data_IF_944217430928
#
_entry.id   IF_944217430928
#
_cell.length_a   1.000
_cell.length_b   1.000
_cell.length_c   1.000
_cell.angle_alpha   90.00
_cell.angle_beta   90.00
_cell.angle_gamma   90.00
#
_symmetry.space_group_name_H-M   'P 1'
#
loop_
_entity.id
_entity.type
_entity.pdbx_description
1 polymer ?
#
# COMPACT_ATOMS: atom_id res chain seq x y z
N UNK A 1 9.36 11.54 1.13
CA UNK A 1 8.90 10.87 0.09
C UNK A 1 7.25 10.81 -0.73
N UNK A 2 6.37 10.89 0.28
CA UNK A 2 5.38 10.93 -0.15
C UNK A 2 4.73 12.66 -0.10
N UNK A 3 5.59 13.62 0.85
CA UNK A 3 5.56 14.76 0.76
C UNK A 3 5.55 15.39 -0.57
N UNK A 4 7.01 14.78 -1.53
CA UNK A 4 7.48 15.10 -2.48
C UNK A 4 6.06 15.13 -3.53
N UNK A 5 5.40 13.70 -3.90
CA UNK A 5 4.38 13.51 -4.50
C UNK A 5 3.22 14.24 -4.58
N UNK A 6 2.75 14.41 -2.80
CA UNK A 6 1.90 15.47 -2.69
C UNK A 6 1.66 17.08 -3.59
N UNK A 7 2.91 17.27 -3.53
CA UNK A 7 3.77 18.75 -4.12
C UNK A 7 3.49 18.39 -5.48
N UNK A 8 4.00 17.88 -6.41
CA UNK A 8 4.03 17.74 -7.42
C UNK A 8 2.97 17.37 -8.36
N UNK A 9 1.73 16.95 -7.17
CA UNK A 9 0.44 16.63 -7.88
C UNK A 9 -0.43 17.98 -7.40
N UNK A 10 0.19 18.98 -6.81
CA UNK A 10 -0.28 20.24 -6.18
C UNK A 10 -1.58 19.45 -5.49
N UNK A 11 -1.75 18.62 -4.61
CA UNK A 11 -2.99 18.12 -3.39
C UNK A 11 -2.09 17.92 -2.56
N UNK A 12 -3.31 18.23 -1.20
CA UNK A 12 -3.54 18.07 -0.03
C UNK A 12 -3.36 16.70 0.60
N UNK A 13 -3.76 16.02 -0.25
CA UNK A 13 -4.19 14.55 0.06
C UNK A 13 -4.78 13.71 -1.42
N UNK A 14 -3.99 12.37 -0.87
CA UNK A 14 -4.81 11.06 -2.27
C UNK A 14 -6.08 10.91 -1.51
N UNK A 15 -7.45 10.23 -2.61
CA UNK A 15 -8.39 8.77 -2.40
C UNK A 15 -7.32 7.75 -2.14
N UNK A 16 -6.79 7.40 -2.89
CA UNK A 16 -6.21 5.82 -3.13
C UNK A 16 -4.79 6.33 -2.97
N UNK A 17 -4.06 5.37 -2.15
CA UNK A 17 -2.35 5.49 -2.63
C UNK A 17 -1.95 4.10 -2.70
N UNK A 18 -1.36 3.20 -3.93
CA UNK A 18 -0.87 1.61 -4.28
C UNK A 18 0.45 1.55 -3.73
N UNK A 19 1.15 0.68 -2.83
CA UNK A 19 2.06 0.03 -3.14
C UNK A 19 2.21 -0.76 -4.50
N UNK A 20 3.29 -0.06 -4.98
CA UNK A 20 3.35 -0.54 -6.42
C UNK A 20 4.13 -2.11 -6.66
N UNK A 21 4.59 -2.76 -5.83
CA UNK A 21 5.04 -3.89 -6.27
C UNK A 21 5.84 -4.39 -4.83
N UNK A 22 5.64 -5.66 -4.49
CA UNK A 22 6.11 -5.91 -3.37
C UNK A 22 7.58 -6.42 -3.25
N UNK A 23 8.14 -5.32 -2.78
CA UNK A 23 9.98 -5.17 -3.07
C UNK A 23 10.75 -6.44 -1.73
N UNK A 24 11.13 -7.83 -1.90
CA UNK A 24 12.17 -8.33 -1.25
C UNK A 24 13.17 -7.39 -0.91
N UNK A 25 13.70 -6.68 0.13
CA UNK A 25 14.40 -5.79 0.43
C UNK A 25 15.07 -7.15 1.49
N UNK A 26 16.74 -7.62 0.96
CA UNK A 26 17.09 -8.86 2.07
C UNK A 26 17.51 -8.29 2.99
N UNK A 27 17.51 -9.08 3.86
CA UNK A 27 18.02 -8.90 5.67
C UNK A 27 16.77 -8.45 6.43
N UNK A 28 15.75 -8.50 5.75
CA UNK A 28 14.27 -7.99 6.62
C UNK A 28 13.33 -9.06 6.05
N UNK A 29 13.12 -9.71 7.20
CA UNK A 29 11.68 -10.76 6.95
C UNK A 29 10.39 -10.07 6.08
N UNK A 30 10.36 -10.08 5.08
CA UNK A 30 9.54 -9.12 4.26
C UNK A 30 8.23 -8.75 4.05
N UNK A 31 8.44 -7.46 5.74
CA UNK A 31 7.70 -7.27 6.18
C UNK A 31 7.62 -5.67 6.64
N UNK A 32 7.75 -5.09 5.60
CA UNK A 32 7.28 -3.59 5.47
C UNK A 32 6.01 -3.40 5.10
N UNK A 33 5.04 -4.93 5.20
CA UNK A 33 3.37 -4.87 4.96
C UNK A 33 3.09 -5.25 6.40
N UNK A 34 3.37 -5.63 7.36
CA UNK A 34 2.70 -6.25 8.19
C UNK A 34 2.71 -5.60 9.32
N UNK A 35 3.66 -4.36 9.12
CA UNK A 35 3.64 -3.44 10.43
C UNK A 35 3.49 -2.32 9.52
N UNK A 36 2.18 -2.39 8.79
CA UNK A 36 1.45 -0.79 7.91
C UNK A 36 0.67 -0.50 9.61
N UNK A 37 1.27 0.45 10.23
CA UNK A 37 0.19 0.56 11.44
C UNK A 37 -0.33 1.76 10.59
N UNK A 38 -1.32 1.33 9.91
CA UNK A 38 -2.79 2.81 9.11
C UNK A 38 -2.65 3.43 10.59
N UNK A 39 -2.82 2.85 11.54
CA UNK A 39 -3.59 3.63 12.62
C UNK A 39 -2.51 4.94 12.93
N UNK A 40 -1.72 5.44 12.32
CA UNK A 40 -0.66 6.95 12.70
C UNK A 40 -1.40 7.80 12.24
N UNK A 41 -1.99 8.46 13.23
CA UNK A 41 -3.50 9.59 12.95
C UNK A 41 -3.07 10.87 12.02
N UNK A 42 -1.48 10.94 11.79
CA UNK A 42 -1.17 11.36 10.20
C UNK A 42 -1.25 11.07 9.10
N UNK A 43 -0.83 9.89 8.97
CA UNK A 43 -0.65 8.98 8.10
C UNK A 43 -2.55 9.33 7.12
N UNK A 44 -3.58 9.34 8.11
CA UNK A 44 -5.14 9.66 7.74
C UNK A 44 -5.49 10.89 6.88
N UNK A 45 -4.14 11.72 7.30
CA UNK A 45 -4.89 13.16 6.42
C UNK A 45 -4.01 12.93 5.31
N UNK A 46 -3.12 12.41 5.00
CA UNK A 46 -2.39 12.31 3.41
C UNK A 46 -3.34 11.46 2.53
N UNK A 47 -3.91 10.06 2.83
CA UNK A 47 -4.88 9.50 1.93
C UNK A 47 -5.91 9.66 2.77
N UNK A 48 -7.02 8.73 2.12
CA UNK A 48 -8.54 8.27 2.55
C UNK A 48 -8.31 6.79 2.90
N UNK A 49 -7.83 6.09 1.78
CA UNK A 49 -7.69 4.71 1.56
C UNK A 49 -6.11 4.04 0.59
N UNK A 50 -5.98 2.74 1.16
CA UNK A 50 -4.63 2.06 0.51
C UNK A 50 -5.24 1.18 -0.30
N UNK A 51 -4.49 0.44 -0.88
CA UNK A 51 -4.20 -0.68 -1.41
C UNK A 51 -2.85 -1.05 -2.39
N UNK A 52 -3.07 -2.45 -3.01
CA UNK A 52 -1.51 -2.84 -3.08
C UNK A 52 -1.80 -2.99 -4.92
N UNK A 53 -0.39 -3.05 -5.47
CA UNK A 53 -0.57 -3.52 -6.91
C UNK A 53 0.67 -4.91 -7.56
N UNK A 54 0.27 -5.42 -8.38
CA UNK A 54 1.23 -6.82 -8.71
C UNK A 54 1.13 -7.57 -7.16
N UNK A 55 0.05 -8.05 -6.13
CA UNK A 55 0.41 -8.99 -5.30
C UNK A 55 -0.21 -10.17 -6.04
N UNK A 56 0.90 -11.54 -5.66
CA UNK A 56 0.22 -12.65 -5.61
C UNK A 56 -0.48 -13.02 -4.56
N UNK A 57 -1.33 -14.59 -4.65
CA UNK A 57 -2.06 -14.66 -3.88
C UNK A 57 -1.33 -15.00 -1.69
N UNK A 58 -0.68 -15.28 -2.16
CA UNK A 58 -0.06 -16.03 -1.01
C UNK A 58 0.61 -14.94 -0.48
N UNK A 59 1.05 -13.22 -0.89
CA UNK A 59 1.61 -11.90 -0.21
C UNK A 59 0.47 -11.40 -0.10
N UNK A 60 -0.99 -11.49 -0.56
CA UNK A 60 -1.83 -11.28 -0.31
C UNK A 60 -2.63 -11.30 1.16
N UNK A 61 -2.68 -13.13 1.54
CA UNK A 61 -2.92 -13.85 2.43
C UNK A 61 -2.38 -13.24 3.93
N UNK A 62 -0.69 -13.03 3.36
CA UNK A 62 -0.02 -12.69 4.50
C UNK A 62 -0.54 -11.69 4.51
N UNK A 63 -0.87 -10.86 3.73
CA UNK A 63 -1.13 -9.02 4.42
C UNK A 63 -2.38 -9.03 5.19
N UNK A 64 -3.68 -10.04 4.72
CA UNK A 64 -4.91 -9.77 5.11
C UNK A 64 -4.77 -10.83 6.86
N UNK A 65 -4.16 -11.35 6.84
CA UNK A 65 -3.71 -12.18 8.37
C UNK A 65 -2.95 -11.34 9.30
N UNK A 66 -2.13 -10.21 8.91
CA UNK A 66 -1.45 -9.26 9.81
C UNK A 66 -1.84 -7.96 9.55
N UNK A 67 -3.03 -7.69 9.01
CA UNK A 67 -2.93 -6.15 8.65
C UNK A 67 -4.17 -5.57 9.45
N UNK A 68 -3.52 -4.94 10.57
CA UNK A 68 -4.91 -4.06 11.11
C UNK A 68 -5.75 -3.62 10.13
N UNK A 69 -5.80 -2.49 9.04
CA UNK A 69 -6.68 -1.91 8.03
C UNK A 69 -6.31 -3.11 6.61
N UNK A 70 -7.08 -3.38 6.44
CA UNK A 70 -7.25 -4.51 4.99
C UNK A 70 -7.27 -3.44 3.57
N UNK A 71 -6.38 -4.01 3.16
CA UNK A 71 -6.28 -3.31 1.60
C UNK A 71 -7.52 -3.04 0.93
N UNK A 72 -7.89 -2.00 0.53
CA UNK A 72 -9.29 -1.44 -0.05
C UNK A 72 -9.20 -1.95 -1.63
N UNK A 73 -8.32 -1.79 -2.37
CA UNK A 73 -7.94 -2.32 -3.55
C UNK A 73 -6.42 -2.99 -4.25
N UNK A 74 -6.95 -4.52 -4.89
CA UNK A 74 -5.60 -4.94 -5.20
C UNK A 74 -5.87 -4.93 -6.79
N UNK A 75 -4.75 -4.02 -7.33
CA UNK A 75 -4.83 -3.86 -9.20
C UNK A 75 -3.70 -4.78 -9.54
N UNK A 76 -4.54 -5.49 -10.32
CA UNK A 76 -3.60 -6.51 -11.25
C UNK A 76 -3.52 -6.52 -12.44
N UNK A 77 -2.64 -6.81 -12.97
CA UNK A 77 -2.67 -6.81 -14.76
C UNK A 77 -3.44 -7.79 -14.86
N UNK A 78 -4.70 -7.05 -16.04
CA UNK A 78 -5.60 -8.37 -16.95
C UNK A 78 -5.73 -8.46 -18.07
N UNK A 79 -5.31 -8.98 -18.98
CA UNK A 79 -5.09 -8.58 -20.45
C UNK A 79 -6.72 -9.27 -20.39
N UNK A 80 -7.72 -8.72 -21.11
CA UNK A 80 -8.42 -8.94 -22.25
C UNK A 80 -7.79 -9.06 -23.13
N UNK A 81 -8.34 -10.60 -23.34
CA UNK A 81 -7.88 -11.67 -25.13
C UNK A 81 -9.13 -11.27 -25.80
#
# INVERSE_FOLDING_TARGET
MLSGQLKDLQTDYLDLYLIHVPCPCKGMNSFAISNINFSGSQFLRMFQAIGVSNFNEEQIQRILDNATVKPHNLQVETLCL
#
